data_IF_678353913839
#
_entry.id   IF_678353913839
#
_cell.length_a   1.000
_cell.length_b   1.000
_cell.length_c   1.000
_cell.angle_alpha   90.00
_cell.angle_beta   90.00
_cell.angle_gamma   90.00
#
_symmetry.space_group_name_H-M   'P 1'
#
loop_
_entity.id
_entity.type
_entity.pdbx_description
1 polymer ?
#
# COMPACT_ATOMS: atom_id res chain seq x y z
N UNK A 1 5.87 -7.98 19.96
CA UNK A 1 4.50 -7.90 19.15
C UNK A 1 5.00 -7.97 18.20
N UNK A 2 6.11 -8.65 17.09
CA UNK A 2 6.17 -8.48 15.78
C UNK A 2 6.43 -10.19 15.34
N UNK A 3 5.23 -10.43 15.90
CA UNK A 3 5.53 -12.27 15.69
C UNK A 3 4.35 -12.35 14.97
N UNK A 4 4.34 -12.75 13.91
CA UNK A 4 3.29 -13.25 12.28
C UNK A 4 2.77 -14.61 13.13
N UNK A 5 1.41 -14.03 12.77
CA UNK A 5 0.56 -15.18 13.47
C UNK A 5 -0.90 -15.46 12.38
N UNK A 6 -0.71 -16.10 11.10
CA UNK A 6 -0.83 -16.77 9.56
C UNK A 6 -2.48 -17.84 10.50
N UNK A 7 -2.47 -18.35 11.54
CA UNK A 7 -3.79 -19.28 12.00
C UNK A 7 -4.37 -18.36 13.08
N UNK A 8 -4.46 -17.02 12.80
CA UNK A 8 -5.28 -15.89 13.47
C UNK A 8 -6.06 -14.70 12.30
N UNK A 9 -5.75 -15.41 10.97
CA UNK A 9 -6.41 -14.90 10.05
C UNK A 9 -7.75 -15.23 9.40
N UNK A 10 -8.78 -14.44 9.99
CA UNK A 10 -10.24 -14.63 9.37
C UNK A 10 -10.52 -15.62 7.94
N UNK A 11 -11.47 -15.89 8.05
CA UNK A 11 -11.38 -16.98 6.80
C UNK A 11 -11.70 -16.67 5.59
N UNK A 12 -12.84 -15.69 5.16
CA UNK A 12 -12.70 -14.20 3.84
C UNK A 12 -10.76 -14.37 4.14
N UNK A 13 -10.10 -13.80 4.86
CA UNK A 13 -8.41 -13.12 4.08
C UNK A 13 -7.47 -14.08 4.30
N UNK A 14 -8.02 -15.19 4.71
CA UNK A 14 -6.94 -16.20 4.47
C UNK A 14 -6.07 -16.57 3.08
N UNK A 15 -7.23 -16.56 1.51
CA UNK A 15 -6.93 -16.64 0.37
C UNK A 15 -5.94 -15.24 -0.23
N UNK A 16 -5.88 -13.83 1.00
CA UNK A 16 -4.79 -13.06 0.65
C UNK A 16 -3.22 -13.38 1.35
N UNK A 17 -3.20 -14.48 2.04
CA UNK A 17 -1.64 -15.02 2.29
C UNK A 17 -1.21 -16.06 1.35
N UNK A 18 0.11 -15.83 1.89
CA UNK A 18 1.20 -16.59 0.79
C UNK A 18 1.54 -16.21 -0.99
N UNK A 19 1.27 -14.37 -0.58
CA UNK A 19 1.13 -13.97 -1.93
C UNK A 19 3.06 -13.94 -2.35
N UNK A 20 2.33 -13.93 -3.92
CA UNK A 20 3.75 -14.22 -4.64
C UNK A 20 4.75 -13.27 -5.22
N UNK A 21 5.66 -12.62 -4.45
CA UNK A 21 6.27 -11.38 -4.09
C UNK A 21 6.53 -11.20 -5.72
N UNK A 22 7.00 -12.51 -5.98
CA UNK A 22 7.79 -11.96 -7.47
C UNK A 22 6.87 -11.60 -8.51
N UNK A 23 5.89 -11.70 -8.74
CA UNK A 23 4.69 -11.83 -9.41
C UNK A 23 4.03 -10.45 -8.95
N UNK A 24 4.08 -9.59 -7.88
CA UNK A 24 3.99 -8.31 -7.43
C UNK A 24 4.89 -7.77 -8.34
N UNK A 25 6.03 -7.96 -7.93
CA UNK A 25 7.43 -7.19 -8.10
C UNK A 25 7.45 -6.79 -9.92
N UNK A 26 7.15 -7.92 -10.84
CA UNK A 26 6.78 -7.95 -12.03
C UNK A 26 5.58 -6.48 -12.68
N UNK A 27 4.64 -6.12 -11.62
CA UNK A 27 4.42 -5.55 -11.85
C UNK A 27 4.28 -3.71 -11.32
N UNK A 28 5.38 -3.73 -10.61
CA UNK A 28 6.12 -2.51 -10.19
C UNK A 28 7.24 -2.23 -11.42
N UNK A 29 7.39 -2.86 -12.40
CA UNK A 29 8.79 -2.99 -12.95
C UNK A 29 8.92 -3.00 -14.14
N UNK A 30 9.52 -2.07 -14.97
CA UNK A 30 10.45 -2.10 -15.85
C UNK A 30 12.17 -1.88 -15.40
N UNK A 31 13.02 -2.61 -15.56
CA UNK A 31 14.52 -2.38 -15.08
C UNK A 31 14.93 -1.53 -13.60
N UNK A 32 15.54 -2.51 -12.32
CA UNK A 32 16.08 -2.13 -11.07
C UNK A 32 17.53 -1.70 -11.50
N UNK A 33 17.74 -0.43 -10.69
CA UNK A 33 19.08 -0.12 -10.35
C UNK A 33 19.42 -0.36 -9.79
N UNK A 34 21.15 -1.18 -9.58
CA UNK A 34 21.63 -1.47 -8.14
C UNK A 34 21.91 -0.12 -7.29
N UNK A 35 21.77 -0.31 -6.27
CA UNK A 35 21.95 0.41 -5.41
C UNK A 35 23.53 0.24 -4.40
N UNK A 36 23.69 1.23 -4.40
CA UNK A 36 25.60 0.86 -3.61
C UNK A 36 24.87 0.97 -2.04
N UNK A 37 23.80 1.32 -1.09
CA UNK A 37 23.13 0.90 -0.02
C UNK A 37 21.68 0.67 0.14
N UNK A 38 21.52 -0.67 0.07
CA UNK A 38 20.03 -0.82 0.23
C UNK A 38 19.66 -0.51 1.57
N UNK A 39 18.13 0.59 1.51
CA UNK A 39 17.83 0.78 2.77
C UNK A 39 16.77 -0.14 2.89
N UNK A 40 16.27 -0.60 4.21
CA UNK A 40 15.35 -1.36 4.63
C UNK A 40 14.02 -0.74 5.23
N UNK A 41 12.77 -0.89 4.72
CA UNK A 41 11.53 -0.17 4.70
C UNK A 41 9.98 -1.26 4.61
N UNK A 42 9.57 -1.08 5.77
CA UNK A 42 8.38 -1.96 5.65
C UNK A 42 7.06 -1.08 5.75
N UNK A 43 5.86 -1.35 4.76
CA UNK A 43 4.70 -0.94 5.11
C UNK A 43 3.58 -1.72 5.70
N UNK A 44 2.40 -0.92 6.38
CA UNK A 44 1.52 -2.29 6.40
C UNK A 44 0.39 -2.07 5.71
N UNK A 45 0.28 -3.02 4.97
CA UNK A 45 -1.24 -3.72 4.22
C UNK A 45 -1.72 -4.01 5.49
N UNK A 46 -2.92 -3.32 6.21
CA UNK A 46 -3.85 -3.23 7.66
C UNK A 46 -5.53 -3.38 6.80
N UNK A 47 -6.08 -4.62 6.80
CA UNK A 47 -7.32 -4.83 6.53
C UNK A 47 -8.10 -5.33 8.10
N UNK A 48 -9.45 -4.32 8.01
CA UNK A 48 -10.59 -4.81 8.58
C UNK A 48 -11.72 -5.34 7.85
N UNK A 49 -12.66 -5.98 8.95
CA UNK A 49 -13.88 -6.21 7.96
C UNK A 49 -14.26 -8.10 8.43
N UNK A 50 -15.52 -8.30 8.17
CA UNK A 50 -15.69 -9.67 8.68
C UNK A 50 -15.92 -10.46 7.29
N UNK A 51 -15.90 -10.04 6.23
CA UNK A 51 -15.63 -10.22 5.12
C UNK A 51 -15.21 -9.71 3.64
N UNK A 52 -15.23 -10.15 2.61
CA UNK A 52 -14.63 -8.93 1.46
C UNK A 52 -15.36 -7.99 1.29
N UNK A 53 -16.67 -8.15 1.72
CA UNK A 53 -17.79 -7.31 0.98
C UNK A 53 -17.69 -5.72 2.07
N UNK A 54 -17.44 -6.15 3.43
CA UNK A 54 -17.27 -5.02 4.35
C UNK A 54 -15.66 -4.56 4.60
N UNK A 55 -14.93 -5.58 4.00
CA UNK A 55 -13.63 -5.54 3.87
C UNK A 55 -12.98 -3.93 3.05
N UNK A 56 -12.33 -3.69 4.37
CA UNK A 56 -11.44 -2.13 3.40
C UNK A 56 -9.77 -1.99 4.39
N UNK A 57 -9.23 -1.27 3.62
CA UNK A 57 -7.75 -1.53 3.37
C UNK A 57 -7.22 0.02 3.88
N UNK A 58 -6.90 0.11 5.26
CA UNK A 58 -6.22 1.82 5.90
C UNK A 58 -4.82 2.11 4.06
N UNK A 59 -5.29 3.28 4.47
CA UNK A 59 -4.22 4.43 3.76
C UNK A 59 -4.50 5.47 4.00
N UNK A 60 -2.68 6.07 3.48
CA UNK A 60 -2.20 7.53 3.98
C UNK A 60 -2.25 8.25 2.80
N UNK A 61 -2.39 9.86 2.92
CA UNK A 61 -2.56 10.44 1.81
C UNK A 61 -1.42 11.54 2.17
N UNK A 62 -0.27 11.74 1.45
CA UNK A 62 1.22 11.82 2.01
C UNK A 62 1.32 13.30 2.10
N UNK A 63 1.60 14.21 3.35
CA UNK A 63 1.51 15.88 2.87
C UNK A 63 2.07 15.97 1.23
N UNK A 64 1.51 17.27 0.67
CA UNK A 64 2.17 17.80 -0.81
C UNK A 64 3.39 18.47 -0.25
N UNK A 65 4.00 19.10 1.04
CA UNK A 65 4.82 19.58 1.47
C UNK A 65 6.07 18.65 1.50
N UNK A 66 6.16 17.66 1.23
CA UNK A 66 7.04 16.49 1.55
C UNK A 66 8.62 17.16 0.58
N UNK A 67 9.70 16.40 0.62
CA UNK A 67 10.64 16.32 -0.41
C UNK A 67 10.57 15.35 -1.37
N UNK A 68 9.71 14.24 -0.93
CA UNK A 68 9.91 13.14 -2.01
C UNK A 68 8.52 12.49 -1.40
N UNK A 69 8.09 11.79 -2.53
CA UNK A 69 6.78 10.57 -2.66
C UNK A 69 5.05 12.72 -2.24
N UNK A 70 5.23 13.30 -2.53
CA UNK A 70 4.61 13.92 -1.94
C UNK A 70 2.91 13.83 -2.78
N UNK A 71 1.82 13.94 -1.92
CA UNK A 71 0.80 13.55 -2.41
C UNK A 71 0.67 12.82 -2.82
N UNK A 72 1.38 11.37 -2.37
CA UNK A 72 1.00 10.28 -2.73
C UNK A 72 0.10 9.33 -2.27
N UNK A 73 -0.63 8.50 -2.73
CA UNK A 73 -1.74 7.77 -1.51
C UNK A 73 -0.71 6.32 -0.93
N UNK A 74 -0.45 6.15 0.26
CA UNK A 74 0.81 5.27 0.66
C UNK A 74 -0.55 4.17 1.94
N UNK A 75 0.54 3.51 1.70
CA UNK A 75 -0.06 2.52 2.94
C UNK A 75 0.99 3.07 4.22
N UNK A 76 0.39 3.06 5.74
CA UNK A 76 1.47 3.62 6.38
C UNK A 76 2.73 2.64 6.52
N UNK A 77 3.98 3.22 7.21
CA UNK A 77 5.31 2.89 6.81
C UNK A 77 5.87 3.49 6.53
N UNK A 78 7.34 2.85 7.00
CA UNK A 78 8.77 3.55 6.59
C UNK A 78 9.84 2.92 7.02
N UNK A 79 11.26 3.39 7.31
CA UNK A 79 12.22 2.98 7.51
C UNK A 79 12.24 1.85 8.47
N UNK A 80 13.11 0.60 7.86
CA UNK A 80 13.20 0.14 9.22
C UNK A 80 14.64 1.20 10.59
N UNK A 81 14.57 0.91 11.36
CA UNK A 81 15.47 2.13 12.32
C UNK A 81 16.22 1.20 12.81
N UNK A 82 17.30 1.48 13.65
CA UNK A 82 18.15 0.75 14.42
C UNK A 82 17.46 -0.07 15.29
N UNK A 83 16.51 0.84 16.07
CA UNK A 83 15.69 0.05 17.29
C UNK A 83 14.54 -1.03 17.30
N UNK A 84 13.89 -0.92 16.04
CA UNK A 84 13.14 -1.86 15.24
C UNK A 84 13.58 -3.53 15.34
N UNK A 85 13.18 -3.97 15.87
CA UNK A 85 13.48 -5.57 16.32
C UNK A 85 13.18 -6.26 14.86
N UNK A 86 12.17 -5.91 14.01
CA UNK A 86 12.08 -6.64 12.93
C UNK A 86 11.20 -5.33 12.08
N UNK A 87 11.18 -5.91 10.43
CA UNK A 87 10.13 -5.28 9.40
C UNK A 87 8.87 -5.22 9.73
N UNK A 88 8.41 -6.06 10.25
CA UNK A 88 7.20 -6.01 11.28
C UNK A 88 6.76 -5.07 12.23
N UNK A 89 8.20 -4.49 13.29
CA UNK A 89 7.78 -3.74 14.06
C UNK A 89 8.16 -2.59 13.43
N UNK A 90 9.06 -2.15 12.17
CA UNK A 90 8.79 -0.81 11.65
C UNK A 90 7.95 -0.67 10.97
N UNK A 91 6.52 -1.48 10.50
CA UNK A 91 5.52 -1.39 9.97
C UNK A 91 4.54 -0.96 11.08
N UNK A 92 4.22 -1.60 11.93
CA UNK A 92 3.59 -1.44 13.07
C UNK A 92 3.87 0.02 13.65
N UNK A 93 5.18 0.37 14.15
CA UNK A 93 5.72 1.68 14.75
C UNK A 93 5.62 2.95 13.79
N UNK A 94 5.50 2.70 12.52
CA UNK A 94 5.08 3.91 11.41
C UNK A 94 3.90 3.71 11.63
N UNK A 95 3.27 2.65 11.57
CA UNK A 95 1.65 3.06 11.52
C UNK A 95 1.11 3.73 12.64
N UNK A 96 1.31 3.70 13.82
CA UNK A 96 1.15 4.23 14.96
C UNK A 96 1.39 5.58 15.18
N UNK A 97 2.70 5.73 14.53
CA UNK A 97 3.09 7.30 14.72
C UNK A 97 2.36 8.01 13.48
N UNK A 98 2.11 7.92 11.96
CA UNK A 98 1.36 8.18 11.13
C UNK A 98 -0.16 8.38 11.51
N UNK A 99 -0.59 7.35 11.83
CA UNK A 99 -2.13 7.58 11.88
C UNK A 99 -2.70 7.41 13.61
N UNK A 100 -1.93 7.39 14.48
CA UNK A 100 -2.68 7.19 15.60
C UNK A 100 -3.18 5.49 16.08
N UNK A 101 -2.36 4.61 15.26
CA UNK A 101 -3.21 3.26 15.33
C UNK A 101 -2.64 2.84 16.71
N UNK A 102 -3.35 2.33 17.37
CA UNK A 102 -3.29 1.29 18.36
C UNK A 102 -2.90 -0.25 17.81
N UNK A 103 -1.71 -0.38 18.17
CA UNK A 103 -0.72 -1.69 17.33
C UNK A 103 -1.47 -2.63 18.61
N UNK A 104 -1.90 -2.69 19.38
CA UNK A 104 -2.47 -3.93 20.28
C UNK A 104 -3.72 -4.98 19.78
N UNK A 105 -4.22 -3.39 19.17
CA UNK A 105 -5.72 -3.69 17.91
C UNK A 105 -5.50 -5.07 16.37
N UNK A 106 -4.09 -4.98 16.49
CA UNK A 106 -3.63 -5.44 15.31
C UNK A 106 -2.49 -7.17 15.64
N UNK A 107 -3.18 -7.77 14.66
CA UNK A 107 -2.24 -9.04 14.44
C UNK A 107 -1.57 -8.90 12.86
N UNK A 108 -0.69 -8.89 13.12
CA UNK A 108 0.42 -9.16 11.64
C UNK A 108 0.05 -10.65 11.47
N UNK A 109 -0.05 -10.84 10.13
CA UNK A 109 -0.51 -12.10 9.74
C UNK A 109 0.95 -13.04 8.55
N UNK A 110 1.67 -11.97 7.80
CA UNK A 110 2.19 -12.21 6.94
C UNK A 110 2.88 -11.18 6.70
N UNK A 111 4.50 -11.47 6.44
CA UNK A 111 5.64 -10.29 6.06
C UNK A 111 5.78 -10.88 4.61
N UNK A 112 6.05 -10.24 3.18
CA UNK A 112 6.09 -10.38 2.37
C UNK A 112 7.70 -10.53 1.98
N UNK A 113 8.14 -10.46 0.77
CA UNK A 113 9.43 -10.42 0.69
C UNK A 113 9.88 -9.51 -0.19
N UNK A 114 11.55 -8.97 -0.11
CA UNK A 114 11.10 -7.47 -0.38
C UNK A 114 10.89 -6.90 -1.58
N UNK A 115 10.60 -6.25 -1.93
CA UNK A 115 9.69 -5.40 -3.24
C UNK A 115 11.13 -4.25 -3.85
N UNK A 116 12.16 -4.37 -4.73
CA UNK A 116 12.40 -3.41 -5.47
C UNK A 116 12.13 -2.40 -5.17
N UNK A 117 12.58 -0.80 -5.03
CA UNK A 117 12.40 0.28 -5.61
C UNK A 117 12.63 1.24 -6.24
N UNK A 118 12.89 1.05 -7.59
CA UNK A 118 13.09 1.56 -8.52
C UNK A 118 14.29 3.16 -8.71
N UNK A 119 13.53 3.64 -8.21
CA UNK A 119 13.98 5.12 -8.23
C UNK A 119 15.25 5.69 -7.32
N UNK A 120 15.50 4.02 -5.93
CA UNK A 120 16.52 4.62 -5.34
C UNK A 120 17.06 3.73 -4.99
N UNK A 121 16.73 2.14 -5.44
CA UNK A 121 17.49 0.52 -5.21
C UNK A 121 17.49 0.44 -3.46
N UNK A 122 16.17 1.36 -2.99
CA UNK A 122 16.02 0.50 -1.77
C UNK A 122 14.87 -0.55 -1.97
N UNK A 123 14.50 -1.35 -0.82
CA UNK A 123 13.29 -2.69 -0.81
C UNK A 123 12.32 -1.75 0.52
N UNK A 124 11.05 -2.36 -0.30
CA UNK A 124 9.89 -2.01 0.89
C UNK A 124 9.39 -3.44 0.66
N UNK A 125 9.25 -3.86 2.19
CA UNK A 125 8.28 -5.00 2.20
C UNK A 125 6.81 -4.88 2.81
N UNK A 126 6.00 -5.47 2.24
CA UNK A 126 4.58 -5.49 2.83
C UNK A 126 4.36 -6.09 3.86
N UNK A 127 4.16 -6.01 4.85
CA UNK A 127 3.18 -6.67 6.09
C UNK A 127 1.86 -6.70 5.95
N UNK A 128 1.12 -7.98 5.96
CA UNK A 128 -0.30 -7.89 5.71
C UNK A 128 -0.66 -8.43 6.60
N UNK A 129 -1.63 -7.37 7.78
CA UNK A 129 -2.25 -7.60 8.90
C UNK A 129 -3.87 -7.53 8.97
N UNK A 130 -4.33 -8.27 10.01
CA UNK A 130 -5.68 -7.78 10.33
C UNK A 130 -6.02 -7.03 11.36
N UNK A 131 -6.81 -6.03 11.37
CA UNK A 131 -7.37 -4.78 12.44
C UNK A 131 -8.43 -5.96 13.15
N UNK A 132 -8.31 -6.56 13.75
CA UNK A 132 -9.42 -7.28 14.39
C UNK A 132 -10.04 -6.29 15.63
N UNK A 133 -9.21 -5.37 15.75
CA UNK A 133 -10.58 -4.42 16.79
C UNK A 133 -10.25 -2.79 16.19
N UNK A 134 -10.87 -2.55 15.42
CA UNK A 134 -10.82 -1.01 14.33
C UNK A 134 -10.98 -0.49 15.15
N UNK A 135 -10.18 0.77 15.38
CA UNK A 135 -10.37 2.09 16.23
C UNK A 135 -9.87 3.76 15.47
N UNK A 136 -10.45 4.74 16.20
CA UNK A 136 -10.27 5.54 15.38
C UNK A 136 -8.66 5.69 14.87
N UNK A 137 -8.80 6.25 13.87
CA UNK A 137 -7.18 6.75 12.91
C UNK A 137 -7.41 8.31 12.42
N UNK A 138 -5.96 9.45 12.32
CA UNK A 138 -6.34 10.25 12.44
C UNK A 138 -4.27 10.60 11.86
N UNK A 139 -4.12 11.57 11.08
CA UNK A 139 -2.93 12.14 10.85
C UNK A 139 -2.58 12.30 11.90
N UNK A 140 -1.63 11.74 12.67
CA UNK A 140 -0.90 11.73 13.85
C UNK A 140 0.53 12.38 14.00
N UNK A 141 0.80 12.53 12.60
CA UNK A 141 1.74 13.32 11.87
C UNK A 141 1.48 14.22 10.57
N UNK A 142 0.97 15.24 11.20
CA UNK A 142 0.52 16.31 10.27
C UNK A 142 2.07 16.89 9.05
N UNK A 143 2.46 16.56 9.68
CA UNK A 143 3.91 17.17 8.48
C UNK A 143 4.04 16.23 7.52
N UNK A 144 4.09 14.69 7.79
CA UNK A 144 4.01 13.74 6.90
C UNK A 144 2.74 12.68 6.20
N UNK A 145 1.48 13.17 7.03
CA UNK A 145 0.55 12.45 6.56
C UNK A 145 -0.35 13.65 6.47
N UNK A 146 -1.49 14.11 5.66
CA UNK A 146 -2.42 15.05 6.34
C UNK A 146 -3.67 14.66 5.97
N UNK A 147 -4.38 13.38 5.26
CA UNK A 147 -5.37 12.68 5.17
C UNK A 147 -4.94 11.17 5.81
N UNK A 148 -5.92 10.48 6.52
CA UNK A 148 -5.94 9.05 7.16
C UNK A 148 -7.36 8.44 6.82
N UNK A 149 -7.35 7.55 5.97
CA UNK A 149 -8.87 6.67 5.35
C UNK A 149 -8.42 4.71 5.38
N UNK A 150 -10.15 4.66 5.40
CA UNK A 150 -9.80 3.58 4.73
C UNK A 150 -10.67 3.48 3.49
N UNK A 151 -10.42 2.47 2.42
CA UNK A 151 -10.73 2.36 1.40
C UNK A 151 -11.44 0.73 0.93
N UNK A 152 -12.88 1.17 0.73
CA UNK A 152 -13.39 -0.26 0.42
C UNK A 152 -12.88 -1.25 -0.02
N UNK A 153 -12.56 -2.59 -0.21
CA UNK A 153 -11.86 -3.51 -1.25
C UNK A 153 -12.79 -3.82 -2.38
N UNK A 154 -14.33 -3.91 -2.15
CA UNK A 154 -14.97 -3.34 -2.91
C UNK A 154 -15.29 -2.60 -4.06
N UNK A 155 -14.46 -1.32 -3.72
CA UNK A 155 -14.54 -0.11 -4.36
C UNK A 155 -13.09 -0.35 -5.14
N UNK A 156 -11.74 -0.83 -5.13
CA UNK A 156 -10.98 -1.47 -5.44
C UNK A 156 -11.10 -2.61 -6.76
N UNK A 157 -11.78 -3.49 -6.26
CA UNK A 157 -12.38 -4.22 -7.31
C UNK A 157 -13.86 -3.94 -8.13
N UNK A 158 -14.20 -2.86 -8.45
CA UNK A 158 -15.02 -2.30 -9.54
C UNK A 158 -14.11 -2.06 -10.52
N UNK A 159 -14.06 -2.75 -11.86
CA UNK A 159 -13.44 -2.25 -12.95
C UNK A 159 -13.69 -1.02 -13.15
N UNK A 160 -14.65 0.33 -12.86
CA UNK A 160 -14.81 1.27 -12.81
C UNK A 160 -13.60 2.25 -12.36
N UNK A 161 -13.22 1.62 -11.81
CA UNK A 161 -11.75 1.90 -10.72
C UNK A 161 -10.67 2.00 -10.60
N UNK A 162 -10.11 0.40 -11.16
CA UNK A 162 -9.35 0.01 -11.46
C UNK A 162 -8.84 0.03 -12.68
N UNK A 163 -7.78 0.91 -13.31
CA UNK A 163 -7.67 1.47 -14.20
C UNK A 163 -5.94 1.25 -14.65
N UNK A 164 -5.48 1.24 -16.02
CA UNK A 164 -4.03 1.56 -16.33
C UNK A 164 -3.75 3.19 -16.47
N UNK A 165 -2.39 3.52 -15.77
CA UNK A 165 -1.91 4.63 -15.67
C UNK A 165 -0.66 4.15 -16.78
N UNK A 166 0.10 5.87 -17.07
CA UNK A 166 1.26 5.93 -17.67
C UNK A 166 1.85 7.07 -17.47
N UNK A 167 3.30 7.02 -17.53
CA UNK A 167 4.13 8.34 -17.96
C UNK A 167 5.55 7.87 -18.36
N UNK A 168 6.04 8.48 -19.52
CA UNK A 168 7.22 8.35 -19.78
C UNK A 168 7.15 6.65 -20.15
N UNK A 169 8.26 5.90 -19.82
CA UNK A 169 8.49 4.52 -20.13
C UNK A 169 7.38 3.58 -19.12
N UNK A 170 6.81 4.12 -18.14
CA UNK A 170 6.39 3.34 -17.31
C UNK A 170 4.75 3.42 -17.42
N UNK A 171 4.17 2.50 -17.23
CA UNK A 171 2.96 1.83 -17.00
C UNK A 171 2.96 0.85 -15.84
N UNK A 172 1.47 0.98 -14.98
CA UNK A 172 1.52 0.02 -14.12
C UNK A 172 -0.56 0.71 -13.35
N UNK A 173 -0.61 -0.40 -12.62
CA UNK A 173 -2.43 -0.47 -12.17
C UNK A 173 -2.38 0.63 -11.41
N UNK A 174 -3.66 1.47 -11.35
CA UNK A 174 -4.04 2.60 -10.51
C UNK A 174 -5.59 1.96 -10.51
N UNK A 175 -5.99 2.50 -8.95
CA UNK A 175 -6.95 2.91 -8.38
C UNK A 175 -7.55 4.48 -8.47
N UNK A 176 -8.88 4.21 -9.19
CA UNK A 176 -9.33 5.85 -8.45
C UNK A 176 -10.16 5.30 -6.95
N UNK A 177 -10.22 6.21 -6.03
CA UNK A 177 -11.06 6.07 -4.80
C UNK A 177 -11.35 6.97 -3.58
N UNK A 178 -12.07 7.48 -3.32
CA UNK A 178 -12.50 8.94 -2.36
C UNK A 178 -12.11 10.20 -3.18
N UNK A 179 -11.86 10.45 -4.61
CA UNK A 179 -11.22 11.12 -5.06
C UNK A 179 -9.86 11.04 -5.42
N UNK A 180 -9.10 10.82 -4.85
CA UNK A 180 -7.47 9.96 -4.84
C UNK A 180 -7.31 9.03 -6.70
N UNK A 181 -5.73 9.25 -6.69
CA UNK A 181 -5.63 8.20 -7.25
C UNK A 181 -4.98 7.43 -6.59
N UNK A 182 -4.70 6.03 -6.42
CA UNK A 182 -3.74 5.23 -5.83
C UNK A 182 -3.22 5.14 -7.05
N UNK A 183 -1.28 5.07 -7.36
CA UNK A 183 -0.86 4.55 -8.29
C UNK A 183 0.26 4.39 -7.75
N UNK A 184 1.62 3.94 -8.38
CA UNK A 184 2.98 3.47 -8.15
C UNK A 184 2.85 2.42 -7.45
N UNK A 185 4.04 2.42 -6.38
CA UNK A 185 4.10 1.36 -5.38
C UNK A 185 3.03 0.76 -4.74
N UNK A 186 2.01 1.39 -3.62
CA UNK A 186 1.06 0.99 -3.65
C UNK A 186 0.05 0.03 -3.86
N UNK A 187 0.15 0.60 -5.39
CA UNK A 187 -1.33 0.05 -6.37
C UNK A 187 -0.39 -1.17 -7.18
N UNK A 188 0.66 -1.36 -7.22
CA UNK A 188 1.44 -2.32 -7.31
C UNK A 188 0.81 -3.66 -6.36
N UNK A 189 0.96 -2.91 -4.72
CA UNK A 189 1.04 -4.11 -3.84
C UNK A 189 -0.52 -4.40 -4.17
N UNK A 190 -1.58 -3.26 -4.43
CA UNK A 190 -2.69 -3.43 -3.86
C UNK A 190 -3.33 -4.17 -5.06
N UNK A 191 -2.82 -4.66 -6.12
CA UNK A 191 -3.33 -5.05 -7.48
C UNK A 191 -2.46 -6.47 -7.22
N UNK A 192 -1.52 -7.00 -6.89
CA UNK A 192 -1.01 -7.78 -6.81
C UNK A 192 -1.86 -8.40 -5.82
N UNK A 193 -2.40 -7.83 -4.25
CA UNK A 193 -2.93 -8.54 -3.03
C UNK A 193 -4.53 -9.35 -4.08
N UNK A 194 -5.29 -8.55 -4.95
CA UNK A 194 -6.49 -8.19 -5.24
C UNK A 194 -6.39 -9.80 -6.03
N UNK A 195 -5.34 -9.26 -7.22
CA UNK A 195 -4.97 -10.58 -7.92
C UNK A 195 -4.59 -12.24 -7.43
N UNK A 196 -3.99 -12.15 -6.09
CA UNK A 196 -4.06 -13.20 -5.71
C UNK A 196 -5.09 -14.22 -4.71
N UNK A 197 -5.63 -13.18 -4.25
CA UNK A 197 -6.52 -13.86 -3.02
C UNK A 197 -7.80 -13.75 -4.01
N UNK A 198 -7.77 -13.41 -5.56
CA UNK A 198 -9.14 -14.09 -6.39
C UNK A 198 -10.19 -13.20 -6.16
N UNK A 199 -9.72 -11.69 -5.50
CA UNK A 199 -11.04 -10.82 -5.39
C UNK A 199 -11.19 -9.82 -6.51
N UNK A 200 -9.90 -10.00 -7.22
CA UNK A 200 -10.04 -9.29 -9.00
C UNK A 200 -11.32 -9.79 -9.85
N UNK A 201 -12.10 -8.70 -10.20
CA UNK A 201 -12.97 -8.76 -11.28
C UNK A 201 -12.39 -8.60 -12.46
N UNK A 202 -12.80 -8.84 -13.56
CA UNK A 202 -12.64 -8.59 -15.01
C UNK A 202 -12.45 -6.66 -15.12
N UNK A 203 -11.27 -6.23 -15.38
CA UNK A 203 -11.07 -5.05 -15.76
C UNK A 203 -9.84 -4.89 -17.25
N UNK A 204 -10.21 -3.56 -17.90
CA UNK A 204 -9.62 -3.41 -18.35
C UNK A 204 -7.64 -2.48 -18.61
N UNK A 205 -7.31 -3.53 -18.82
CA UNK A 205 -5.86 -3.75 -18.71
C UNK A 205 -5.05 -3.30 -20.00
N UNK A 206 -5.82 -2.90 -21.15
CA UNK A 206 -5.68 -2.50 -22.11
C UNK A 206 -5.73 -0.82 -22.60
N UNK A 207 -6.44 -0.04 -21.84
CA UNK A 207 -6.47 1.44 -21.47
C UNK A 207 -5.35 1.94 -20.90
N UNK A 208 -4.64 2.86 -21.01
CA UNK A 208 -3.20 2.80 -20.19
C UNK A 208 -3.89 4.59 -20.52
N UNK A 209 -4.28 5.36 -19.31
CA UNK A 209 -4.25 6.81 -18.75
C UNK A 209 -3.12 7.86 -18.77
N UNK A 210 -3.26 8.63 -18.98
CA UNK A 210 -2.08 9.75 -18.72
C UNK A 210 -1.92 9.98 -17.18
N UNK A 211 -0.73 9.40 -16.51
CA UNK A 211 -0.59 9.51 -15.36
C UNK A 211 -1.00 10.91 -14.88
N UNK A 212 -0.20 12.18 -15.39
CA UNK A 212 -0.08 13.68 -15.11
C UNK A 212 -1.76 13.94 -15.30
N UNK A 213 -2.01 13.75 -16.53
CA UNK A 213 -3.86 14.21 -16.85
C UNK A 213 -4.79 14.18 -15.09
N UNK A 214 -4.12 12.26 -15.14
CA UNK A 214 -4.97 11.61 -14.01
C UNK A 214 -4.84 12.37 -12.65
N UNK A 215 -3.86 12.85 -12.28
CA UNK A 215 -3.30 13.25 -11.00
C UNK A 215 -3.97 14.74 -10.71
N UNK A 216 -4.22 15.45 -12.07
CA UNK A 216 -4.63 17.02 -12.32
C UNK A 216 -6.00 16.53 -11.89
N UNK A 217 -6.62 15.82 -12.00
CA UNK A 217 -7.93 15.39 -11.71
C UNK A 217 -8.46 14.90 -10.33
N UNK A 218 -6.83 14.58 -9.57
CA UNK A 218 -7.34 14.04 -8.40
C UNK A 218 -6.83 14.74 -6.85
N UNK A 219 -7.54 14.38 -6.00
CA UNK A 219 -6.98 15.28 -4.36
C UNK A 219 -5.52 15.06 -4.42
N UNK A 220 -4.66 14.22 -4.92
CA UNK A 220 -3.99 14.39 -4.66
C UNK A 220 -2.70 15.42 -4.80
N UNK A 221 -2.73 16.64 -5.32
CA UNK A 221 -2.19 17.51 -5.51
C UNK A 221 -0.11 17.74 -5.73
N UNK A 222 0.14 16.20 -5.74
CA UNK A 222 1.37 15.86 -6.81
C UNK A 222 2.01 16.66 -7.15
N UNK A 223 2.84 17.22 -7.45
CA UNK A 223 3.76 18.03 -7.90
C UNK A 223 4.66 17.35 -8.91
N UNK A 224 4.23 16.81 -10.32
CA UNK A 224 5.01 16.24 -10.91
C UNK A 224 5.81 17.02 -11.74
N UNK A 225 7.36 17.13 -11.38
CA UNK A 225 8.21 17.67 -12.11
C UNK A 225 8.37 17.55 -13.31
#
# INVERSE_FOLDING_TARGET
MSRLHPARAPEWLRPALGVDTRAVQERLIHHVRPAKRRRESAVLVLLKGQSFEDGEVLLTHRSPSLRSHSGQIAFPGGRKDEGDASLVDAALREAEEETGLDRSTVTPLEQWGKLDIRATGNTVSPVLAYWHTPGTVWPASPAETDDVFTVPLRELADPANRIMVGHSRWKGPAFRSRGYLVWGFTAGVLSGLMDHAGWSVEWDKNKVHDLRESLTRSLNNEKMG
#
